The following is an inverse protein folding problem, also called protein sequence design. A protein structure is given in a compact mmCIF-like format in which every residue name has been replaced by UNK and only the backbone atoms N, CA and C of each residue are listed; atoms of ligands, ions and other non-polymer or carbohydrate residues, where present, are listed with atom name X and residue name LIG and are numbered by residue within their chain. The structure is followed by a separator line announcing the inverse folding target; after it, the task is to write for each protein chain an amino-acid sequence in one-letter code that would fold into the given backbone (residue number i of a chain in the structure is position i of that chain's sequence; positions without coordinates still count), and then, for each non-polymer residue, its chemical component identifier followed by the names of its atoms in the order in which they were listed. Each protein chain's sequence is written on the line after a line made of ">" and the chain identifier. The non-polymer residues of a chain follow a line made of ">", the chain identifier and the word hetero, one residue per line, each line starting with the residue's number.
data_IF_037944322226
#
_entry.id   IF_037944322226
#
_cell.length_a   1.000
_cell.length_b   1.000
_cell.length_c   1.000
_cell.angle_alpha   90.00
_cell.angle_beta   90.00
_cell.angle_gamma   90.00
#
_symmetry.space_group_name_H-M   'P 1'
#
loop_
_entity.id
_entity.type
_entity.pdbx_description
1 polymer ?
#
# COMPACT_ATOMS: atom_id res chain seq x y z
N UNK A 1 7.03 -28.74 35.74
CA UNK A 1 6.12 -28.30 34.59
C UNK A 1 6.37 -26.98 34.67
N UNK A 2 5.86 -26.37 35.44
CA UNK A 2 5.19 -24.67 35.33
C UNK A 2 6.54 -24.16 34.58
N UNK A 3 8.10 -24.31 34.79
CA UNK A 3 8.70 -23.99 34.28
C UNK A 3 8.84 -23.63 32.45
N UNK A 4 7.99 -25.10 32.07
CA UNK A 4 8.44 -25.24 30.49
C UNK A 4 7.11 -24.70 30.36
N UNK A 5 6.18 -24.33 31.62
CA UNK A 5 5.10 -23.15 30.51
C UNK A 5 5.42 -22.42 30.56
N UNK A 6 6.03 -21.29 31.19
CA UNK A 6 6.83 -19.99 31.40
C UNK A 6 7.39 -19.82 30.39
N UNK A 7 8.41 -20.70 29.52
CA UNK A 7 9.36 -21.42 28.83
C UNK A 7 8.52 -20.64 27.46
N UNK A 8 7.26 -21.50 27.32
CA UNK A 8 6.40 -21.47 26.04
C UNK A 8 5.55 -20.54 25.94
N UNK A 9 5.11 -19.80 27.03
CA UNK A 9 4.46 -18.47 26.68
C UNK A 9 5.36 -17.06 26.43
N UNK A 10 6.57 -17.61 26.89
CA UNK A 10 7.83 -16.53 26.73
C UNK A 10 8.07 -16.31 25.32
N UNK A 11 8.67 -17.54 24.77
CA UNK A 11 8.82 -17.68 23.47
C UNK A 11 7.33 -16.88 22.56
N UNK A 12 6.16 -17.57 22.54
CA UNK A 12 5.07 -17.13 22.22
C UNK A 12 4.94 -15.70 22.01
N UNK A 13 4.96 -14.89 23.08
CA UNK A 13 4.81 -13.50 23.18
C UNK A 13 5.90 -12.98 22.45
N UNK A 14 7.63 -13.25 22.13
CA UNK A 14 8.48 -12.88 21.66
C UNK A 14 8.20 -13.12 20.10
N UNK A 15 7.53 -14.55 19.67
CA UNK A 15 7.22 -14.63 18.50
C UNK A 15 6.52 -13.37 17.73
N UNK A 16 5.56 -13.22 18.30
CA UNK A 16 3.80 -12.33 18.49
C UNK A 16 4.68 -10.85 18.51
N UNK A 17 5.86 -10.68 19.03
CA UNK A 17 5.83 -9.14 19.15
C UNK A 17 6.62 -8.97 18.02
N UNK A 18 8.11 -9.73 17.63
CA UNK A 18 8.31 -9.76 16.45
C UNK A 18 7.79 -9.46 15.08
N UNK A 19 6.90 -10.46 15.28
CA UNK A 19 5.73 -10.20 13.87
C UNK A 19 5.21 -9.12 13.62
N UNK A 20 4.40 -8.37 14.93
CA UNK A 20 3.83 -7.61 14.95
C UNK A 20 4.85 -6.63 14.49
N UNK A 21 5.75 -6.06 15.29
CA UNK A 21 6.65 -5.42 14.91
C UNK A 21 7.29 -5.25 13.55
N UNK A 22 7.32 -6.74 12.31
CA UNK A 22 7.70 -6.86 11.13
C UNK A 22 6.84 -6.53 10.22
N UNK A 23 5.08 -6.55 10.62
CA UNK A 23 3.95 -6.24 9.75
C UNK A 23 3.70 -4.51 9.65
N UNK A 24 4.11 -4.05 11.32
CA UNK A 24 3.55 -2.54 11.28
C UNK A 24 4.79 -1.21 10.44
N UNK A 25 6.05 -1.90 10.61
CA UNK A 25 7.20 -1.40 9.90
C UNK A 25 6.75 -0.79 8.25
N UNK A 26 7.10 0.68 8.34
CA UNK A 26 7.47 1.01 7.29
C UNK A 26 8.30 1.02 6.12
N UNK A 27 7.76 0.88 4.79
CA UNK A 27 8.65 0.09 3.68
C UNK A 27 8.08 1.17 2.45
N UNK A 28 9.02 1.09 1.18
CA UNK A 28 8.89 1.69 0.27
C UNK A 28 7.47 1.76 -0.58
N UNK A 29 6.67 2.14 -0.87
CA UNK A 29 5.63 1.70 -2.14
C UNK A 29 6.29 1.36 -3.15
N UNK A 30 6.10 0.43 -3.81
CA UNK A 30 6.45 0.12 -5.27
C UNK A 30 5.56 -0.44 -5.94
N UNK A 31 5.26 0.25 -7.25
CA UNK A 31 4.44 -0.71 -7.96
C UNK A 31 4.04 -1.55 -8.44
N UNK A 32 2.84 -2.17 -8.51
CA UNK A 32 2.74 -3.30 -8.98
C UNK A 32 1.87 -3.76 -10.26
N UNK A 33 2.80 -4.94 -11.02
CA UNK A 33 1.83 -5.47 -12.05
C UNK A 33 1.28 -6.75 -12.59
N UNK A 34 0.21 -6.88 -13.02
CA UNK A 34 -0.21 -8.07 -13.26
C UNK A 34 1.11 -8.91 -14.01
N UNK A 35 1.34 -9.92 -13.18
CA UNK A 35 1.64 -11.44 -14.45
C UNK A 35 1.30 -11.49 -15.45
N UNK A 36 1.37 -11.59 -16.79
CA UNK A 36 0.70 -12.45 -17.86
C UNK A 36 0.61 -13.79 -17.59
N UNK A 37 -0.81 -14.35 -17.80
CA UNK A 37 -0.90 -15.89 -17.51
C UNK A 37 -0.71 -16.92 -18.67
N UNK A 38 0.85 -16.87 -18.69
CA UNK A 38 1.28 -17.65 -19.49
C UNK A 38 1.56 -19.16 -18.47
N UNK A 39 0.77 -20.08 -17.91
CA UNK A 39 0.86 -21.16 -17.18
C UNK A 39 1.49 -20.98 -15.68
N UNK A 40 0.53 -20.78 -14.92
CA UNK A 40 0.85 -20.58 -13.43
C UNK A 40 -0.37 -21.40 -13.16
N UNK A 41 -0.89 -22.43 -11.58
CA UNK A 41 -1.80 -22.80 -10.86
C UNK A 41 -1.78 -21.64 -10.09
N UNK A 42 -2.92 -20.99 -10.05
CA UNK A 42 -3.12 -19.87 -9.19
C UNK A 42 -4.13 -20.43 -8.13
N UNK A 43 -3.65 -20.37 -6.71
CA UNK A 43 -4.20 -20.17 -5.73
C UNK A 43 -4.67 -19.28 -4.88
N UNK A 44 -4.34 -18.30 -4.78
CA UNK A 44 -4.74 -16.65 -4.35
C UNK A 44 -4.63 -15.93 -5.41
N UNK A 45 -5.29 -14.44 -4.99
CA UNK A 45 -5.55 -13.48 -5.82
C UNK A 45 -4.20 -12.74 -6.23
N UNK A 46 -3.91 -12.27 -5.09
CA UNK A 46 -2.25 -12.34 -4.72
C UNK A 46 -0.81 -12.58 -6.15
N UNK A 47 -1.05 -14.09 -5.98
CA UNK A 47 -0.61 -14.50 -6.75
C UNK A 47 -0.35 -14.04 -8.33
N UNK A 48 -1.74 -13.38 -8.86
CA UNK A 48 -1.24 -12.69 -10.23
C UNK A 48 -0.82 -11.36 -10.08
N UNK A 49 0.25 -10.89 -9.18
CA UNK A 49 0.87 -9.82 -8.71
C UNK A 49 1.83 -10.08 -8.73
N UNK A 50 2.71 -9.53 -9.73
CA UNK A 50 4.13 -9.06 -8.88
C UNK A 50 4.60 -6.98 -8.93
N UNK A 51 5.60 -7.45 -7.73
CA UNK A 51 5.96 -5.88 -7.30
C UNK A 51 7.13 -5.72 -9.36
N UNK A 52 6.95 -4.75 -9.39
CA UNK A 52 7.51 -4.07 -10.92
C UNK A 52 9.53 -3.35 -9.81
N UNK A 53 9.58 -4.08 -11.47
CA UNK A 53 11.24 -3.52 -11.33
C UNK A 53 10.93 -2.14 -11.23
N UNK A 54 12.03 -1.39 -11.38
CA UNK A 54 12.74 0.08 -11.58
C UNK A 54 12.67 0.57 -12.54
N UNK A 55 13.14 -0.27 -13.64
CA UNK A 55 12.42 -0.47 -14.89
C UNK A 55 11.06 0.07 -15.77
N UNK A 56 10.28 -0.75 -14.87
CA UNK A 56 9.22 -0.50 -15.49
C UNK A 56 8.36 -0.25 -14.71
N UNK A 57 8.37 0.25 -13.56
CA UNK A 57 7.80 1.58 -12.96
C UNK A 57 7.12 2.44 -13.85
N UNK A 58 5.91 2.49 -13.93
CA UNK A 58 4.84 3.32 -14.37
C UNK A 58 5.45 4.77 -14.10
N UNK A 59 5.68 5.55 -15.23
CA UNK A 59 6.16 6.95 -15.09
C UNK A 59 5.29 8.63 -14.14
N UNK A 60 4.36 7.89 -14.01
CA UNK A 60 3.12 8.87 -13.48
C UNK A 60 2.86 7.88 -11.67
N UNK A 61 3.45 6.78 -11.81
CA UNK A 61 3.15 6.29 -10.79
C UNK A 61 3.55 7.56 -8.86
N UNK A 62 5.15 7.39 -8.80
CA UNK A 62 5.37 8.17 -7.75
C UNK A 62 5.25 9.23 -7.77
N UNK A 63 4.51 10.29 -9.32
CA UNK A 63 4.12 11.46 -8.83
C UNK A 63 2.84 11.90 -8.75
N UNK A 64 2.09 10.51 -8.55
CA UNK A 64 0.42 10.26 -8.13
C UNK A 64 0.02 10.09 -6.67
N UNK A 65 1.00 9.10 -6.43
CA UNK A 65 0.61 8.33 -5.52
C UNK A 65 0.51 8.62 -4.00
N UNK A 66 1.20 10.47 -3.65
CA UNK A 66 0.47 10.28 -2.46
C UNK A 66 -0.72 10.72 -2.84
N UNK A 67 -0.95 11.71 -3.95
CA UNK A 67 -2.52 11.91 -4.07
C UNK A 67 -3.88 10.40 -3.98
N UNK A 68 -3.09 9.84 -4.47
CA UNK A 68 -4.06 8.36 -4.38
C UNK A 68 -4.20 7.92 -3.14
N UNK A 69 -3.23 7.78 -2.09
CA UNK A 69 -3.09 7.45 -0.81
C UNK A 69 -3.70 8.50 -0.24
N UNK A 70 -3.76 9.45 -0.26
CA UNK A 70 -5.06 10.81 0.37
C UNK A 70 -5.77 10.05 0.38
N UNK A 71 -6.65 10.37 -0.89
CA UNK A 71 -8.15 9.91 -0.91
C UNK A 71 -8.47 8.33 -1.08
N UNK A 72 -7.83 7.06 -0.50
CA UNK A 72 -7.66 6.16 -0.19
C UNK A 72 -7.70 5.51 1.91
N UNK A 73 -7.65 7.22 1.91
CA UNK A 73 -7.67 6.85 3.51
C UNK A 73 -6.49 6.15 4.11
N UNK A 74 -5.36 5.56 3.45
CA UNK A 74 -3.99 4.66 3.93
C UNK A 74 -2.79 5.58 4.47
N UNK A 75 -2.87 5.00 5.70
CA UNK A 75 -1.38 5.52 6.36
C UNK A 75 -0.33 5.55 5.75
N UNK A 76 0.55 6.58 5.40
CA UNK A 76 1.80 6.76 4.88
C UNK A 76 2.47 7.35 5.34
N UNK A 77 3.85 7.51 5.03
CA UNK A 77 4.80 8.30 5.72
C UNK A 77 5.65 8.48 4.49
N UNK A 78 6.58 9.88 4.47
CA UNK A 78 7.32 10.24 3.69
C UNK A 78 8.48 10.37 4.60
N UNK A 79 9.47 9.28 4.01
CA UNK A 79 11.35 9.87 4.19
C UNK A 79 12.42 9.68 3.28
N UNK A 80 12.89 11.42 3.15
CA UNK A 80 13.81 11.14 1.88
C UNK A 80 12.96 11.46 0.58
N UNK A 81 11.70 12.20 0.57
CA UNK A 81 10.38 12.28 -0.69
C UNK A 81 10.15 10.57 -1.13
N UNK A 82 10.81 9.73 -0.37
CA UNK A 82 10.29 8.52 -0.54
C UNK A 82 8.73 8.46 0.38
N UNK A 83 7.77 7.89 -0.65
CA UNK A 83 6.62 7.55 0.12
C UNK A 83 6.84 5.96 0.80
N UNK A 84 6.11 6.02 1.80
CA UNK A 84 5.99 4.72 2.94
C UNK A 84 4.68 4.24 3.47
N UNK A 85 4.94 3.33 3.20
CA UNK A 85 3.12 2.10 3.52
C UNK A 85 3.73 1.22 4.71
N UNK A 86 3.13 0.86 5.62
CA UNK A 86 3.44 -0.43 6.78
C UNK A 86 3.32 -1.82 5.32
N UNK A 87 4.54 -2.34 6.13
CA UNK A 87 4.68 -3.66 5.32
C UNK A 87 3.61 -4.99 5.11
N UNK A 88 2.47 -4.86 6.04
CA UNK A 88 1.28 -5.39 6.02
C UNK A 88 0.60 -4.84 4.52
N UNK A 89 0.40 -3.73 4.62
CA UNK A 89 -0.50 -3.03 3.22
C UNK A 89 0.40 -3.44 2.01
N UNK A 90 1.71 -2.94 1.94
CA UNK A 90 2.49 -3.17 1.01
C UNK A 90 2.47 -4.82 -0.11
N UNK A 91 1.81 -5.98 1.11
CA UNK A 91 1.74 -7.47 1.13
C UNK A 91 0.60 -7.34 0.33
N UNK A 92 -0.29 -6.95 -0.08
CA UNK A 92 -1.50 -6.58 -0.47
C UNK A 92 -1.77 -6.42 -1.48
N UNK A 93 -0.98 -7.30 -2.78
CA UNK A 93 -0.75 -6.92 -3.98
C UNK A 93 -2.08 -6.22 -5.30
N UNK A 94 -3.13 -7.02 -4.30
CA UNK A 94 -4.07 -6.38 -5.27
C UNK A 94 -4.67 -4.87 -5.00
N UNK A 95 -4.47 -4.99 -3.62
CA UNK A 95 -4.33 -3.40 -3.48
C UNK A 95 -3.50 -2.37 -4.09
N UNK A 96 -2.36 -2.88 -3.53
CA UNK A 96 -1.61 -1.93 -4.33
C UNK A 96 -1.50 -1.95 -5.75
N UNK A 97 -1.71 -3.12 -6.50
CA UNK A 97 -2.06 -3.03 -8.17
C UNK A 97 -3.37 -1.87 -8.60
N UNK A 98 -4.35 -2.06 -7.40
CA UNK A 98 -5.43 -1.04 -7.71
C UNK A 98 -4.43 0.56 -7.10
N UNK A 99 -3.96 0.98 -6.41
CA UNK A 99 -3.51 2.13 -6.52
C UNK A 99 -2.59 2.54 -7.72
N UNK A 100 -1.58 1.49 -8.08
CA UNK A 100 -0.80 1.58 -9.08
C UNK A 100 -1.79 1.63 -10.06
N UNK A 101 -2.66 1.68 -10.82
CA UNK A 101 -3.92 1.66 -12.16
C UNK A 101 -4.20 3.17 -11.54
N UNK A 102 -4.65 3.50 -10.24
CA UNK A 102 -5.09 5.12 -10.16
C UNK A 102 -4.42 5.75 -10.59
N UNK A 103 -3.04 5.77 -10.30
CA UNK A 103 -2.07 6.64 -9.87
C UNK A 103 -1.65 7.03 -11.71
N UNK A 104 -2.15 5.77 -13.09
CA UNK A 104 -1.68 5.84 -14.61
C UNK A 104 -3.13 6.55 -14.90
N UNK A 105 -4.38 6.73 -14.19
CA UNK A 105 -5.83 6.86 -14.52
C UNK A 105 -5.72 8.43 -14.14
N UNK A 106 -5.29 9.16 -15.38
CA UNK A 106 -5.37 10.79 -15.22
C UNK A 106 -6.87 11.48 -15.11
N UNK A 107 -7.95 10.65 -15.70
CA UNK A 107 -9.70 10.90 -15.70
C UNK A 107 -9.80 10.84 -14.34
N UNK A 108 -9.44 9.91 -13.94
CA UNK A 108 -10.04 9.91 -12.15
C UNK A 108 -9.50 10.78 -11.30
N UNK A 109 -8.35 10.85 -11.59
CA UNK A 109 -6.90 12.08 -11.16
C UNK A 109 -7.72 13.32 -10.82
N UNK A 110 -8.62 13.75 -12.01
CA UNK A 110 -8.93 15.14 -12.78
C UNK A 110 -9.93 15.21 -12.00
N UNK A 111 -11.09 14.34 -12.25
CA UNK A 111 -12.04 14.16 -11.30
C UNK A 111 -11.90 14.09 -10.20
N UNK A 112 -11.07 13.80 -9.25
CA UNK A 112 -11.04 14.32 -7.69
C UNK A 112 -10.34 15.58 -7.45
N UNK A 113 -9.47 15.70 -8.24
CA UNK A 113 -8.67 17.22 -8.14
C UNK A 113 -10.38 18.36 -8.39
N UNK A 114 -11.33 17.75 -9.18
CA UNK A 114 -12.46 19.08 -9.20
C UNK A 114 -13.42 18.96 -8.58
N UNK A 115 -13.68 17.64 -7.46
CA UNK A 115 -14.38 17.38 -6.23
C UNK A 115 -13.86 18.34 -5.60
N UNK A 116 -12.52 18.46 -5.36
CA UNK A 116 -11.50 18.91 -3.82
C UNK A 116 -11.82 20.48 -4.28
N UNK A 117 -11.79 21.13 -5.30
CA UNK A 117 -11.47 22.53 -5.53
C UNK A 117 -13.06 22.90 -5.28
N UNK A 118 -14.20 21.88 -5.25
CA UNK A 118 -15.55 22.42 -5.46
C UNK A 118 -16.30 22.31 -3.83
N UNK A 119 -15.56 21.23 -3.24
CA UNK A 119 -15.73 20.58 -1.69
C UNK A 119 -14.90 22.50 -1.04
N UNK A 120 -13.93 22.46 -1.59
CA UNK A 120 -13.01 23.49 -0.73
C UNK A 120 -13.79 24.93 -0.68
N UNK A 121 -14.28 24.70 -2.17
CA UNK A 121 -15.31 26.50 -2.39
C UNK A 121 -16.25 26.33 -1.52
N UNK A 122 -17.16 25.32 -1.46
CA UNK A 122 -18.29 25.15 -0.92
C UNK A 122 -18.48 25.71 0.51
N UNK A 123 -17.25 24.68 1.26
CA UNK A 123 -16.88 25.17 3.05
C UNK A 123 -16.40 26.56 3.28
N UNK A 124 -15.69 27.42 2.31
CA UNK A 124 -15.04 28.18 2.30
C UNK A 124 -16.74 29.72 2.53
N UNK A 125 -17.70 29.49 1.64
CA UNK A 125 -19.21 29.94 1.46
C UNK A 125 -19.94 29.45 2.87
N UNK A 126 -19.99 28.91 3.70
CA UNK A 126 -20.38 28.37 4.54
C UNK A 126 -19.92 29.08 6.16
N UNK A 127 -18.65 29.58 5.69
CA UNK A 127 -17.89 30.17 7.35
C UNK A 127 -18.05 31.48 7.04
#
# INVERSE_FOLDING_TARGET
>A
MKKRIYITLTILILSLSVYYYWQNRYVEIRPVLSRELDRQIIFFQNDFYRIAERNETPSNFYKNIRFVLDHQSVDYIVKDDVVCIKYKDMNDLEMIWNYTNKTNDLIWIKQKQEEDIFNKKVNIKKN
#
